data_IF_783228340893
#
_entry.id   IF_783228340893
#
_cell.length_a   1.000
_cell.length_b   1.000
_cell.length_c   1.000
_cell.angle_alpha   90.00
_cell.angle_beta   90.00
_cell.angle_gamma   90.00
#
_symmetry.space_group_name_H-M   'P 1'
#
loop_
_entity.id
_entity.type
_entity.pdbx_description
1 polymer ?
#
# COMPACT_ATOMS: atom_id res chain seq x y z
N UNK A 1 41.02 -3.12 -28.79
CA UNK A 1 41.60 -2.10 -28.59
C UNK A 1 40.76 -0.58 -28.26
N UNK A 2 39.65 -0.94 -27.64
CA UNK A 2 39.05 0.67 -26.96
C UNK A 2 39.18 0.16 -25.98
N UNK A 3 39.74 0.98 -24.48
CA UNK A 3 39.70 0.65 -23.47
C UNK A 3 38.19 1.40 -22.57
N UNK A 4 38.15 0.91 -21.25
CA UNK A 4 36.68 0.80 -19.98
C UNK A 4 36.93 1.77 -19.16
N UNK A 5 35.98 2.82 -19.55
CA UNK A 5 36.17 3.73 -18.45
C UNK A 5 34.97 3.36 -17.03
N UNK A 6 36.18 3.34 -16.23
CA UNK A 6 35.99 3.13 -14.66
C UNK A 6 35.41 4.09 -13.88
N UNK A 7 34.19 4.21 -13.78
CA UNK A 7 33.86 5.26 -12.50
C UNK A 7 33.58 4.99 -11.22
N UNK A 8 34.10 5.21 -10.21
CA UNK A 8 34.67 4.78 -8.59
C UNK A 8 33.89 4.94 -7.77
N UNK A 9 33.38 4.31 -6.57
CA UNK A 9 32.78 4.60 -5.41
C UNK A 9 33.00 6.12 -4.89
N UNK A 10 32.38 6.90 -4.03
CA UNK A 10 31.89 7.01 -2.61
C UNK A 10 31.16 8.47 -2.57
N UNK A 11 30.34 7.98 -1.76
CA UNK A 11 29.71 9.27 -0.88
C UNK A 11 28.70 8.37 -0.04
N UNK A 12 29.05 7.74 1.21
CA UNK A 12 28.63 7.84 2.26
C UNK A 12 27.85 8.87 2.67
N UNK A 13 26.62 9.38 2.86
CA UNK A 13 25.81 10.04 3.69
C UNK A 13 25.62 9.84 5.22
N UNK A 14 26.14 10.91 5.51
CA UNK A 14 26.70 10.11 7.20
C UNK A 14 25.48 10.79 8.11
N UNK A 15 25.25 9.90 9.27
CA UNK A 15 24.04 9.90 10.08
C UNK A 15 24.11 11.26 10.77
N UNK A 16 22.79 12.12 10.77
CA UNK A 16 22.35 12.51 12.12
C UNK A 16 20.73 12.63 12.87
N UNK A 17 20.81 12.19 13.94
CA UNK A 17 19.75 11.86 14.44
C UNK A 17 19.80 12.89 15.94
N UNK A 18 18.54 13.91 15.74
CA UNK A 18 18.15 14.17 16.40
C UNK A 18 17.28 13.98 18.00
N UNK A 19 18.17 13.44 19.40
CA UNK A 19 17.98 13.92 20.88
C UNK A 19 16.27 14.12 21.24
N UNK A 20 15.87 12.93 21.86
CA UNK A 20 14.99 12.88 22.61
C UNK A 20 15.10 14.45 23.96
N UNK A 21 14.28 14.61 24.04
CA UNK A 21 13.88 15.68 25.46
C UNK A 21 12.17 15.32 25.63
N UNK A 22 11.70 15.77 27.32
CA UNK A 22 11.64 15.36 28.34
C UNK A 22 10.59 15.01 29.03
N UNK A 23 10.62 13.93 29.88
CA UNK A 23 9.36 13.56 30.87
C UNK A 23 8.68 14.57 31.58
N UNK A 24 7.48 15.02 31.81
CA UNK A 24 6.69 15.26 32.11
C UNK A 24 5.76 14.70 33.46
N UNK A 25 6.43 15.32 34.53
CA UNK A 25 6.39 14.88 36.06
C UNK A 25 5.20 15.99 35.66
N UNK A 26 3.58 14.74 36.14
CA UNK A 26 2.70 15.40 37.12
C UNK A 26 2.21 15.19 38.30
N UNK A 27 2.20 16.30 39.16
CA UNK A 27 1.60 15.98 40.34
C UNK A 27 0.34 15.74 41.04
N UNK A 28 0.09 15.30 42.02
CA UNK A 28 -0.93 14.71 42.72
C UNK A 28 -1.94 15.81 43.26
N UNK A 29 -2.91 15.66 42.95
CA UNK A 29 -3.87 16.76 43.68
C UNK A 29 -4.87 16.20 44.31
N UNK A 30 -4.27 16.11 45.92
CA UNK A 30 -5.33 15.55 46.81
C UNK A 30 -7.15 16.66 46.73
N UNK A 31 -7.83 15.36 47.14
CA UNK A 31 -9.04 15.72 47.97
C UNK A 31 -9.67 16.82 47.75
N UNK A 32 -11.49 16.32 47.39
CA UNK A 32 -12.45 17.30 47.49
C UNK A 32 -13.45 15.74 48.40
N UNK A 33 -13.25 15.81 49.83
CA UNK A 33 -14.50 15.26 50.56
C UNK A 33 -15.53 15.50 50.88
N UNK A 34 -16.95 15.11 49.94
CA UNK A 34 -17.92 15.76 50.24
C UNK A 34 -19.35 14.86 50.98
N UNK A 35 -18.99 14.88 52.02
CA UNK A 35 -20.03 14.01 53.02
C UNK A 35 -21.55 14.18 52.85
N UNK A 36 -22.41 13.51 52.37
CA UNK A 36 -24.05 13.13 52.56
C UNK A 36 -24.53 12.92 51.75
N UNK A 37 -25.71 11.38 51.81
CA UNK A 37 -26.29 11.10 52.96
C UNK A 37 -26.60 10.17 53.02
N UNK A 38 -26.80 8.95 54.04
CA UNK A 38 -27.11 7.79 54.23
C UNK A 38 -29.24 7.91 54.00
N UNK A 39 -29.95 7.43 53.13
CA UNK A 39 -31.17 7.18 52.82
C UNK A 39 -31.55 5.74 51.46
N UNK A 40 -32.33 5.30 52.22
CA UNK A 40 -32.96 4.49 51.86
C UNK A 40 -32.63 2.84 51.16
N UNK A 41 -32.43 1.86 51.52
CA UNK A 41 -32.47 0.54 51.08
C UNK A 41 -33.93 0.08 50.56
N UNK A 42 -33.56 0.14 48.85
CA UNK A 42 -34.79 -0.27 48.28
C UNK A 42 -34.18 -1.40 47.47
N UNK A 43 -34.83 -2.87 47.79
CA UNK A 43 -34.79 -3.90 47.86
C UNK A 43 -34.77 -4.23 45.75
N UNK A 44 -34.01 -4.00 44.72
CA UNK A 44 -33.79 -3.94 43.55
C UNK A 44 -33.20 -5.19 42.92
N UNK A 45 -33.36 -6.09 42.72
CA UNK A 45 -33.10 -6.81 41.61
C UNK A 45 -31.77 -7.08 41.35
N UNK A 46 -31.04 -7.95 41.64
CA UNK A 46 -29.77 -8.89 41.22
C UNK A 46 -29.51 -8.65 39.59
N UNK A 47 -28.78 -7.89 39.59
CA UNK A 47 -27.20 -7.24 38.21
C UNK A 47 -25.72 -6.99 38.89
N UNK A 48 -25.92 -8.81 39.69
CA UNK A 48 -24.45 -8.83 39.06
C UNK A 48 -24.09 -8.82 37.85
N UNK A 49 -23.72 -7.85 37.17
CA UNK A 49 -23.41 -8.19 35.71
C UNK A 49 -22.05 -8.22 36.27
N UNK A 50 -21.02 -9.39 36.61
CA UNK A 50 -19.35 -9.12 35.99
C UNK A 50 -19.37 -8.26 35.20
N UNK A 51 -18.93 -7.44 35.36
CA UNK A 51 -17.78 -6.34 34.39
C UNK A 51 -16.51 -7.53 34.11
N UNK A 52 -16.71 -8.37 32.98
CA UNK A 52 -15.39 -8.86 32.59
C UNK A 52 -15.18 -8.04 31.57
N UNK A 53 -14.26 -7.08 32.12
CA UNK A 53 -13.46 -6.15 30.99
C UNK A 53 -12.03 -7.02 30.24
N UNK A 54 -13.03 -7.66 29.59
CA UNK A 54 -11.95 -8.02 28.37
C UNK A 54 -11.57 -6.93 27.93
N UNK A 55 -10.21 -6.52 28.92
CA UNK A 55 -9.57 -5.87 27.56
C UNK A 55 -8.80 -6.50 26.17
N UNK A 56 -9.61 -6.67 25.33
CA UNK A 56 -9.06 -7.04 24.18
C UNK A 56 -7.91 -6.24 23.88
N UNK A 57 -7.10 -6.54 24.48
CA UNK A 57 -5.38 -6.67 24.08
C UNK A 57 -5.61 -6.60 22.42
N UNK A 58 -6.21 -5.54 21.66
CA UNK A 58 -5.55 -5.12 20.13
C UNK A 58 -4.29 -5.44 20.58
N UNK A 59 -3.31 -6.54 19.99
CA UNK A 59 -2.19 -7.01 19.35
C UNK A 59 -1.95 -5.42 18.82
N UNK A 60 -0.50 -4.56 19.19
CA UNK A 60 0.00 -3.83 17.99
C UNK A 60 0.05 -4.38 17.23
N UNK A 61 -0.97 -4.55 16.01
CA UNK A 61 -0.36 -4.61 14.85
C UNK A 61 0.79 -4.32 14.40
N UNK A 62 1.68 -5.40 14.41
CA UNK A 62 2.76 -4.86 13.35
C UNK A 62 2.24 -4.14 12.73
N UNK A 63 3.19 -2.71 11.82
CA UNK A 63 2.47 -2.38 10.99
C UNK A 63 2.82 -3.15 9.71
N UNK A 64 1.89 -3.98 9.01
CA UNK A 64 2.05 -4.95 8.07
C UNK A 64 2.12 -3.98 6.58
N UNK A 65 3.50 -3.92 6.22
CA UNK A 65 4.60 -3.14 5.55
C UNK A 65 3.49 -3.75 4.23
N UNK A 66 3.05 -2.50 3.12
CA UNK A 66 3.04 -3.29 1.83
C UNK A 66 3.53 -2.53 0.66
N UNK A 67 4.69 -2.32 -0.28
CA UNK A 67 5.17 -2.87 -1.18
C UNK A 67 4.52 -2.21 -2.50
N UNK A 68 4.74 -1.25 -3.12
CA UNK A 68 3.53 -1.69 -4.27
C UNK A 68 4.32 -0.60 -5.63
N UNK A 69 4.46 -0.84 -6.66
CA UNK A 69 4.32 0.09 -7.95
C UNK A 69 3.28 0.68 -8.53
N UNK A 70 3.66 1.84 -9.29
CA UNK A 70 2.48 2.49 -10.37
C UNK A 70 3.31 3.48 -11.40
N UNK A 71 3.07 3.47 -12.49
CA UNK A 71 3.40 4.09 -13.38
C UNK A 71 1.99 3.58 -14.70
N UNK A 72 1.84 4.51 -15.82
CA UNK A 72 0.85 4.76 -16.43
C UNK A 72 2.18 4.71 -17.62
N UNK A 73 1.55 5.59 -19.00
CA UNK A 73 2.54 5.75 -20.14
C UNK A 73 3.23 4.89 -20.88
N UNK A 74 3.06 3.51 -20.40
CA UNK A 74 3.56 2.48 -21.12
C UNK A 74 4.68 2.19 -22.60
N UNK A 75 3.50 2.43 -23.72
CA UNK A 75 3.30 1.97 -24.96
C UNK A 75 4.32 0.90 -24.92
N UNK A 76 4.67 0.32 -26.24
CA UNK A 76 5.04 -1.04 -26.75
C UNK A 76 6.47 -1.21 -27.26
N UNK A 77 7.47 -0.02 -26.72
CA UNK A 77 9.00 -0.30 -26.83
C UNK A 77 10.18 -1.07 -26.31
N UNK A 78 10.90 -0.66 -26.33
CA UNK A 78 11.92 -1.11 -25.13
C UNK A 78 12.49 -0.75 -24.02
N UNK A 79 11.88 0.54 -23.88
CA UNK A 79 11.89 0.91 -22.62
C UNK A 79 10.72 0.52 -22.31
N UNK A 80 9.45 0.38 -22.65
CA UNK A 80 8.75 -0.70 -21.57
C UNK A 80 9.03 -1.61 -20.83
N UNK A 81 9.91 -2.75 -22.10
CA UNK A 81 10.34 -3.74 -21.52
C UNK A 81 11.22 -3.74 -20.47
N UNK A 82 12.00 -2.69 -20.16
CA UNK A 82 12.83 -2.09 -19.33
C UNK A 82 12.14 -2.24 -18.22
N UNK A 83 10.93 -1.25 -18.02
CA UNK A 83 10.44 -0.77 -16.81
C UNK A 83 9.66 -1.93 -16.43
N UNK A 84 9.17 -3.15 -17.25
CA UNK A 84 8.46 -4.05 -16.83
C UNK A 84 9.38 -5.02 -16.42
N UNK A 85 10.55 -5.60 -16.53
CA UNK A 85 12.00 -5.80 -15.39
C UNK A 85 12.26 -5.13 -14.84
N UNK A 86 11.80 -4.08 -14.45
CA UNK A 86 12.61 -3.16 -13.42
C UNK A 86 11.56 -3.36 -12.30
N UNK A 87 10.51 -3.50 -12.87
CA UNK A 87 8.98 -4.01 -11.76
C UNK A 87 9.15 -5.35 -11.42
N UNK A 88 9.61 -6.15 -12.44
CA UNK A 88 10.04 -7.54 -11.35
C UNK A 88 11.19 -7.77 -10.35
N UNK A 89 11.85 -6.85 -10.64
CA UNK A 89 12.82 -6.99 -9.98
C UNK A 89 12.72 -6.31 -8.29
N UNK A 90 11.46 -5.13 -8.27
CA UNK A 90 11.12 -4.37 -7.27
C UNK A 90 11.08 -4.79 -6.00
N UNK A 91 10.45 -6.17 -5.85
CA UNK A 91 9.84 -6.63 -4.91
C UNK A 91 8.55 -5.67 -4.36
N UNK A 92 8.20 -5.42 -5.53
CA UNK A 92 6.77 -4.75 -4.80
C UNK A 92 5.63 -6.02 -5.56
N UNK A 93 4.90 -5.77 -4.65
CA UNK A 93 3.54 -7.09 -4.33
C UNK A 93 2.09 -6.95 -4.92
N UNK A 94 2.45 -5.64 -5.78
CA UNK A 94 1.50 -5.57 -6.93
C UNK A 94 1.98 -4.47 -7.56
N UNK A 95 1.10 -4.62 -9.05
CA UNK A 95 1.52 -3.01 -9.93
C UNK A 95 -0.12 -2.58 -10.36
N UNK A 96 0.39 -1.37 -10.46
CA UNK A 96 -1.19 -0.37 -10.56
C UNK A 96 -0.49 0.26 -11.91
N UNK A 97 -1.30 -0.37 -13.17
CA UNK A 97 -1.09 0.48 -14.54
C UNK A 97 -2.26 1.80 -14.71
N UNK A 98 -1.11 2.61 -14.89
CA UNK A 98 -1.98 4.29 -14.47
C UNK A 98 -2.44 4.23 -15.91
N UNK A 99 -3.15 3.54 -17.05
CA UNK A 99 -3.48 4.64 -18.44
C UNK A 99 -2.43 3.92 -19.38
N UNK A 100 -2.83 4.16 -20.47
CA UNK A 100 -2.33 4.52 -21.58
C UNK A 100 -1.55 3.67 -21.71
N UNK A 101 -1.93 2.26 -22.28
CA UNK A 101 -0.83 1.04 -22.12
C UNK A 101 -0.42 0.62 -22.86
N UNK A 102 -1.10 0.70 -24.42
CA UNK A 102 -0.12 0.05 -25.47
C UNK A 102 -0.80 1.39 -26.91
N UNK A 103 -1.08 2.75 -26.58
CA UNK A 103 -1.24 3.75 -27.13
C UNK A 103 -1.83 3.09 -28.75
N UNK A 104 -2.28 2.18 -28.87
CA UNK A 104 -2.89 1.47 -29.98
C UNK A 104 -1.91 1.53 -31.12
N UNK A 105 -0.59 1.67 -30.61
CA UNK A 105 0.77 1.45 -31.41
C UNK A 105 0.43 0.38 -32.39
N UNK A 106 1.41 -0.17 -33.28
CA UNK A 106 1.33 -1.28 -34.28
C UNK A 106 1.49 -2.64 -33.76
N UNK A 107 1.47 -3.06 -32.18
CA UNK A 107 0.97 -3.89 -31.72
C UNK A 107 -0.44 -4.05 -31.41
N UNK A 108 -1.12 -5.38 -31.31
CA UNK A 108 -2.12 -5.81 -30.55
C UNK A 108 -2.35 -5.30 -29.10
N UNK A 109 -3.51 -5.41 -28.44
CA UNK A 109 -3.92 -5.48 -27.05
C UNK A 109 -2.82 -6.87 -26.81
N UNK A 110 -3.03 -7.77 -27.76
CA UNK A 110 -2.93 -8.95 -27.03
C UNK A 110 -0.95 -9.50 -27.09
N UNK A 111 -0.70 -8.80 -27.64
CA UNK A 111 0.66 -8.96 -27.92
C UNK A 111 1.74 -8.03 -26.89
N UNK A 112 0.46 -6.47 -26.17
CA UNK A 112 0.77 -6.17 -25.51
C UNK A 112 0.86 -6.94 -23.46
N UNK A 113 -0.20 -7.59 -23.60
CA UNK A 113 -0.28 -8.44 -22.53
C UNK A 113 0.46 -9.70 -22.58
N UNK A 114 1.18 -9.94 -23.88
CA UNK A 114 2.26 -11.33 -23.81
C UNK A 114 3.29 -10.95 -23.11
N UNK A 115 3.71 -9.67 -23.95
CA UNK A 115 4.84 -8.62 -23.17
C UNK A 115 4.74 -8.29 -21.72
N UNK A 116 3.90 -8.33 -21.02
CA UNK A 116 3.60 -7.82 -19.66
C UNK A 116 3.72 -9.07 -18.87
N UNK A 117 3.05 -10.37 -19.62
CA UNK A 117 2.69 -11.79 -18.58
C UNK A 117 4.46 -12.47 -18.87
N UNK A 118 5.46 -11.67 -20.26
CA UNK A 118 6.75 -12.77 -20.06
C UNK A 118 7.77 -11.74 -19.25
N UNK A 119 7.37 -9.94 -18.63
CA UNK A 119 8.04 -10.26 -17.75
C UNK A 119 7.99 -10.24 -16.39
N UNK A 120 6.41 -9.91 -15.88
CA UNK A 120 6.33 -10.46 -14.21
C UNK A 120 6.03 -11.38 -13.86
N UNK A 121 5.83 -12.15 -15.17
CA UNK A 121 4.95 -13.45 -14.61
C UNK A 121 3.30 -13.28 -15.00
N UNK A 122 2.76 -14.61 -14.80
CA UNK A 122 1.52 -14.83 -15.45
C UNK A 122 0.20 -15.01 -14.07
N UNK A 123 0.90 -14.63 -12.54
CA UNK A 123 0.34 -14.65 -11.75
C UNK A 123 0.65 -13.33 -10.85
N UNK A 124 1.68 -12.53 -11.51
CA UNK A 124 1.49 -11.53 -10.85
C UNK A 124 0.47 -10.71 -10.57
N UNK A 125 0.32 -9.73 -9.35
CA UNK A 125 -1.01 -8.91 -9.61
C UNK A 125 -1.13 -7.85 -10.33
N UNK A 126 -1.26 -7.39 -11.73
CA UNK A 126 -0.92 -6.39 -12.21
C UNK A 126 -2.38 -5.51 -12.68
N UNK A 127 -2.68 -4.58 -12.15
CA UNK A 127 -4.21 -4.47 -12.26
C UNK A 127 -3.96 -3.42 -13.14
N UNK A 128 -4.73 -2.80 -13.67
CA UNK A 128 -5.22 -2.21 -15.22
C UNK A 128 -5.84 -1.09 -14.46
N UNK A 129 -5.98 0.34 -14.45
CA UNK A 129 -6.62 1.67 -14.58
C UNK A 129 -6.74 2.15 -16.52
N UNK A 130 -8.19 2.58 -16.99
CA UNK A 130 -7.91 3.21 -18.15
C UNK A 130 -7.52 4.81 -18.05
N UNK A 131 -6.22 4.53 -19.30
CA UNK A 131 -6.34 5.80 -19.50
C UNK A 131 -6.92 6.69 -20.48
N UNK A 132 -6.47 7.93 -21.26
CA UNK A 132 -6.80 8.35 -22.60
C UNK A 132 -7.27 7.61 -23.86
N UNK A 133 -5.79 7.29 -23.70
CA UNK A 133 -5.51 6.05 -25.27
C UNK A 133 -5.85 4.73 -24.84
N UNK A 134 -6.56 4.41 -24.03
CA UNK A 134 -6.96 3.21 -23.96
C UNK A 134 -8.25 2.81 -24.73
N UNK A 135 -8.77 2.30 -25.91
CA UNK A 135 -10.12 2.52 -26.74
C UNK A 135 -11.19 1.59 -25.87
N UNK A 136 -10.61 0.29 -24.92
CA UNK A 136 -11.50 -0.48 -24.41
C UNK A 136 -10.10 -1.29 -23.10
N UNK A 137 -10.59 -0.72 -22.04
CA UNK A 137 -9.97 -1.09 -20.64
C UNK A 137 -10.05 -2.86 -20.42
N UNK A 138 -11.46 -3.18 -21.17
CA UNK A 138 -12.19 -4.58 -21.02
C UNK A 138 -10.86 -5.47 -21.62
N UNK A 139 -10.49 -4.83 -22.67
CA UNK A 139 -9.42 -6.08 -23.61
C UNK A 139 -8.35 -6.34 -22.65
N UNK A 140 -8.18 -5.37 -22.19
CA UNK A 140 -6.92 -5.36 -20.87
C UNK A 140 -6.89 -6.08 -20.12
N UNK A 141 -8.38 -6.08 -19.78
CA UNK A 141 -8.63 -7.27 -18.28
C UNK A 141 -8.78 -8.21 -19.05
N UNK A 142 -8.87 -8.57 -19.73
CA UNK A 142 -9.27 -10.04 -20.30
C UNK A 142 -8.25 -10.74 -20.61
N UNK A 143 -7.24 -10.35 -20.75
CA UNK A 143 -5.66 -10.70 -21.01
C UNK A 143 -4.81 -11.15 -19.41
N UNK A 144 -5.27 -9.55 -18.47
CA UNK A 144 -4.52 -9.32 -17.15
C UNK A 144 -5.36 -9.00 -16.07
N UNK A 145 -6.69 -10.46 -16.19
CA UNK A 145 -7.43 -10.44 -14.70
C UNK A 145 -7.21 -9.84 -13.82
N UNK A 146 -8.20 -8.89 -13.29
CA UNK A 146 -8.08 -8.97 -11.95
C UNK A 146 -7.43 -9.81 -11.05
N UNK A 147 -6.33 -9.08 -10.13
CA UNK A 147 -5.89 -10.69 -8.88
C UNK A 147 -6.54 -9.78 -7.37
N UNK A 148 -6.86 -8.78 -7.41
CA UNK A 148 -6.79 -8.33 -6.09
C UNK A 148 -8.41 -8.04 -5.97
N UNK A 149 -9.32 -8.31 -6.14
CA UNK A 149 -10.69 -8.22 -5.97
C UNK A 149 -10.99 -6.64 -6.56
N UNK A 150 -10.23 -6.22 -7.22
CA UNK A 150 -10.52 -4.36 -7.08
C UNK A 150 -11.79 -4.16 -8.07
N UNK A 151 -12.87 -2.73 -7.36
CA UNK A 151 -13.53 -2.50 -8.07
C UNK A 151 -13.81 -0.98 -7.99
N UNK A 152 -13.86 -0.47 -9.16
CA UNK A 152 -14.07 1.15 -9.29
C UNK A 152 -14.85 1.67 -10.65
N UNK A 153 -15.15 3.03 -10.31
CA UNK A 153 -15.27 4.25 -11.24
C UNK A 153 -14.58 5.19 -10.76
N UNK A 154 -13.77 5.72 -11.94
CA UNK A 154 -13.29 6.64 -11.84
C UNK A 154 -13.01 8.30 -12.84
N UNK A 155 -13.32 9.33 -11.96
CA UNK A 155 -13.91 10.53 -12.75
C UNK A 155 -14.99 10.93 -13.28
N UNK A 156 -16.24 11.45 -12.51
CA UNK A 156 -17.25 11.54 -13.29
C UNK A 156 -17.55 12.50 -13.97
#
# INVERSE_FOLDING_TARGET
MTEPGTINDTDAVHSDRPRSAPRGRIVDGAAGAGRRRLGGVVLGALFVASALCSAVTRGHADPTSVTFAAAGDHGSGAATTASLRALAASGATFYLALGDLSYESARTETEWCDRVRASVGTSYPFEVVAGNHDASIDNFAACLPDRMGAHGRYGA
#
